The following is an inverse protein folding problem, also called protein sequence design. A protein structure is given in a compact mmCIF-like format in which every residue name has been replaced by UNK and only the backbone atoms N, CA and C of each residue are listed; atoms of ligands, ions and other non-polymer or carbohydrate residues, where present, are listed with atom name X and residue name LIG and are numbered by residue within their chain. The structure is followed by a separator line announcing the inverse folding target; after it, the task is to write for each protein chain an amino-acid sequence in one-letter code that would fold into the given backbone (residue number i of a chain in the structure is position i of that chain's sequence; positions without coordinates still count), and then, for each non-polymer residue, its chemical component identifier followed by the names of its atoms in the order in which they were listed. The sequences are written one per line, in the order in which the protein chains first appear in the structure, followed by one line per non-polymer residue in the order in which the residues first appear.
data_IF_156139801310
#
_entry.id   IF_156139801310
#
_cell.length_a   1.000
_cell.length_b   1.000
_cell.length_c   1.000
_cell.angle_alpha   90.00
_cell.angle_beta   90.00
_cell.angle_gamma   90.00
#
_symmetry.space_group_name_H-M   'P 1'
#
loop_
_entity.id
_entity.type
_entity.pdbx_description
1 polymer ?
#
# COMPACT_ATOMS: atom_id res chain seq x y z
N UNK A 1 -13.20 18.52 -6.39
CA UNK A 1 -13.26 17.23 -6.90
C UNK A 1 -12.11 16.75 -6.24
N UNK A 2 -12.91 16.05 -5.29
CA UNK A 2 -12.22 15.58 -4.11
C UNK A 2 -12.31 14.24 -4.30
N UNK A 3 -11.04 13.28 -4.83
CA UNK A 3 -11.02 12.03 -5.54
C UNK A 3 -10.02 11.35 -4.01
N UNK A 4 -11.56 10.69 -3.22
CA UNK A 4 -10.93 9.51 -2.26
C UNK A 4 -10.69 8.39 -2.54
N UNK A 5 -9.95 7.80 -3.82
CA UNK A 5 -9.34 6.61 -4.08
C UNK A 5 -9.37 5.76 -2.89
N UNK A 6 -9.88 5.35 -1.47
CA UNK A 6 -9.15 4.44 -0.95
C UNK A 6 -10.29 3.08 -0.93
N UNK A 7 -9.73 1.94 -1.60
CA UNK A 7 -10.28 0.95 -1.30
C UNK A 7 -10.69 0.46 -0.08
N UNK A 8 -12.31 0.55 0.17
CA UNK A 8 -13.05 0.54 1.57
C UNK A 8 -13.04 -1.44 1.37
N UNK A 9 -12.41 -1.91 2.23
CA UNK A 9 -12.53 -3.76 1.93
C UNK A 9 -13.64 -4.15 2.90
N UNK A 10 -14.75 -4.33 2.38
CA UNK A 10 -15.81 -5.28 3.48
C UNK A 10 -15.37 -7.06 3.67
N UNK A 11 -15.44 -6.96 5.14
CA UNK A 11 -15.53 -8.12 5.32
C UNK A 11 -15.47 -9.63 4.69
N UNK A 12 -14.54 -9.49 4.29
CA UNK A 12 -14.15 -11.45 3.76
C UNK A 12 -13.51 -11.67 4.49
N UNK A 13 -14.09 -13.27 4.92
CA UNK A 13 -13.27 -14.54 5.95
C UNK A 13 -11.47 -14.35 5.80
N UNK A 14 -11.00 -12.99 5.30
CA UNK A 14 -9.68 -13.15 5.30
C UNK A 14 -8.85 -12.03 4.57
N UNK A 15 -8.43 -11.33 5.60
CA UNK A 15 -7.26 -9.81 5.09
C UNK A 15 -6.78 -10.17 4.61
N UNK A 16 -6.57 -10.11 2.98
CA UNK A 16 -5.21 -9.77 2.09
C UNK A 16 -5.82 -8.56 1.38
N UNK A 17 -4.54 -7.87 1.89
CA UNK A 17 -4.24 -6.42 1.25
C UNK A 17 -2.57 -7.01 0.11
N UNK A 18 -3.09 -6.14 -1.17
CA UNK A 18 -1.72 -5.91 -2.28
C UNK A 18 -0.59 -5.89 -1.97
N UNK A 19 0.28 -6.89 -1.90
CA UNK A 19 1.90 -6.70 -0.85
C UNK A 19 2.49 -5.53 -3.03
N UNK A 20 3.73 -5.14 -2.02
CA UNK A 20 4.40 -3.65 -3.42
C UNK A 20 5.55 -4.15 -3.08
N UNK A 21 6.69 -4.57 -2.63
CA UNK A 21 7.67 -5.27 -1.87
C UNK A 21 8.36 -5.70 -3.50
N UNK A 22 7.80 -6.86 -4.06
CA UNK A 22 7.78 -6.74 -5.68
C UNK A 22 8.41 -5.98 -6.64
N UNK A 23 7.57 -4.60 -6.60
CA UNK A 23 7.74 -4.02 -7.69
C UNK A 23 8.49 -2.39 -7.30
N UNK A 24 8.56 -2.05 -5.80
CA UNK A 24 9.06 -0.76 -5.30
C UNK A 24 10.27 -1.01 -4.36
N UNK A 25 11.50 -0.38 -4.35
CA UNK A 25 12.21 -0.41 -3.50
C UNK A 25 12.14 0.76 -2.21
N UNK A 26 11.31 -0.36 -1.04
CA UNK A 26 10.99 0.34 0.05
C UNK A 26 12.02 -0.16 1.12
N UNK A 27 12.08 0.69 2.91
CA UNK A 27 12.68 0.57 4.01
C UNK A 27 13.48 0.84 3.78
N UNK A 28 13.68 1.77 2.64
CA UNK A 28 15.25 2.65 3.50
C UNK A 28 15.51 3.69 3.89
N UNK A 29 14.28 5.17 4.32
CA UNK A 29 14.21 5.23 5.28
C UNK A 29 12.58 5.55 5.63
N UNK A 30 12.64 6.30 7.00
CA UNK A 30 11.09 6.08 7.36
C UNK A 30 10.08 6.57 6.50
N UNK A 31 10.20 7.40 5.80
CA UNK A 31 9.55 8.09 5.01
C UNK A 31 8.68 6.63 3.51
N UNK A 32 9.43 5.75 2.91
CA UNK A 32 8.87 4.55 2.37
C UNK A 32 8.84 3.03 3.21
N UNK A 33 8.38 3.64 4.32
CA UNK A 33 8.19 2.12 5.40
C UNK A 33 7.21 1.41 4.43
N UNK A 34 6.98 0.53 4.28
CA UNK A 34 6.14 -0.35 4.10
C UNK A 34 5.95 -1.17 5.66
N UNK A 35 4.44 -1.54 5.60
CA UNK A 35 4.00 -2.55 6.56
C UNK A 35 4.74 -4.41 6.28
N UNK A 36 5.39 -4.36 4.79
CA UNK A 36 6.09 -5.60 4.78
C UNK A 36 7.63 -5.50 5.50
N UNK A 37 8.21 -4.47 5.56
CA UNK A 37 10.05 -3.94 5.60
C UNK A 37 9.62 -4.44 7.31
N UNK A 38 8.48 -4.20 8.23
CA UNK A 38 9.17 -4.75 9.40
C UNK A 38 8.88 -6.24 9.69
N UNK A 39 9.70 -6.37 10.63
CA UNK A 39 10.55 -7.87 10.54
C UNK A 39 10.64 -8.36 12.51
N UNK A 40 10.23 -7.04 13.00
CA UNK A 40 10.38 -7.25 14.50
C UNK A 40 9.55 -6.12 15.33
N UNK A 41 8.57 -6.76 15.93
CA UNK A 41 7.65 -5.82 16.97
C UNK A 41 7.74 -6.02 18.35
N UNK A 42 7.81 -4.73 18.73
CA UNK A 42 7.90 -4.85 20.30
C UNK A 42 6.81 -3.50 20.55
N UNK A 43 6.68 -3.78 22.37
CA UNK A 43 5.58 -2.97 22.95
C UNK A 43 6.29 -2.48 24.21
N UNK A 44 6.12 -1.48 24.66
CA UNK A 44 6.36 -0.66 25.95
C UNK A 44 4.74 0.10 25.99
N UNK A 45 4.84 -0.05 27.68
CA UNK A 45 3.69 0.77 28.16
C UNK A 45 2.92 0.67 29.04
N UNK A 46 1.95 0.68 29.55
CA UNK A 46 0.86 0.05 30.96
C UNK A 46 0.31 -0.92 31.10
N UNK A 47 -0.87 -1.01 31.54
CA UNK A 47 -1.47 -1.75 31.37
C UNK A 47 -2.81 -2.60 30.36
N UNK A 48 -2.41 -1.41 29.12
CA UNK A 48 -3.22 -1.78 28.24
C UNK A 48 -2.72 -2.52 27.37
N UNK A 49 -1.05 -2.21 27.17
CA UNK A 49 -0.34 -3.03 26.48
C UNK A 49 0.03 -4.58 26.85
N UNK A 50 -0.28 -4.38 27.94
CA UNK A 50 0.20 -6.27 28.96
C UNK A 50 -1.22 -6.83 28.54
N UNK A 51 -2.58 -6.18 28.14
CA UNK A 51 -3.94 -6.59 28.22
C UNK A 51 -4.12 -7.29 29.31
N UNK A 52 -3.66 -6.58 30.59
CA UNK A 52 -4.58 -6.63 31.55
C UNK A 52 -6.29 -6.26 31.68
N UNK A 53 -6.58 -7.98 32.07
CA UNK A 53 -8.34 -7.67 31.88
C UNK A 53 -9.11 -7.98 30.95
N UNK A 54 -7.75 -8.97 29.92
CA UNK A 54 -8.80 -9.54 28.74
C UNK A 54 -9.30 -11.01 29.17
N UNK A 55 -8.39 -11.63 30.42
CA UNK A 55 -9.14 -12.84 31.07
C UNK A 55 -9.86 -12.50 32.19
N UNK A 56 -11.77 -13.18 32.16
CA UNK A 56 -12.24 -12.34 33.00
C UNK A 56 -12.15 -12.69 34.25
N UNK A 57 -12.26 -11.74 35.13
CA UNK A 57 -12.19 -12.28 37.03
C UNK A 57 -11.30 -12.38 37.02
N UNK A 58 -9.41 -12.30 36.41
CA UNK A 58 -8.44 -12.09 36.99
C UNK A 58 -7.89 -11.06 36.84
N UNK A 59 -6.92 -10.50 37.23
CA UNK A 59 -5.94 -9.75 37.26
C UNK A 59 -4.66 -10.15 36.29
N UNK A 60 -4.53 -11.07 36.01
CA UNK A 60 -3.40 -12.04 34.98
C UNK A 60 -3.37 -10.44 33.56
N UNK A 61 -2.17 -10.71 32.82
CA UNK A 61 -1.94 -10.41 32.18
C UNK A 61 -1.57 -11.05 31.01
N UNK A 62 -3.16 -10.55 29.71
CA UNK A 62 -3.34 -11.30 28.64
C UNK A 62 -1.87 -10.81 27.48
N UNK A 63 -0.90 -10.76 27.30
CA UNK A 63 -0.02 -10.94 26.05
C UNK A 63 -0.38 -10.81 24.76
N UNK A 64 -0.52 -11.92 24.86
CA UNK A 64 -0.66 -12.45 23.63
C UNK A 64 -2.61 -12.62 23.23
N UNK A 65 -2.54 -12.04 23.76
CA UNK A 65 -4.32 -11.10 23.18
C UNK A 65 -4.49 -9.77 23.39
N UNK A 66 -3.10 -8.87 23.47
CA UNK A 66 -3.07 -8.09 23.51
C UNK A 66 -2.97 -6.69 22.44
N UNK A 67 -3.69 -5.48 22.35
CA UNK A 67 -4.05 -5.03 20.88
C UNK A 67 -2.38 -4.93 20.24
N UNK A 68 -1.09 -4.58 20.68
CA UNK A 68 -0.32 -3.82 20.09
C UNK A 68 0.72 -4.88 20.16
N UNK A 69 0.91 -6.43 20.79
CA UNK A 69 1.92 -7.40 20.83
C UNK A 69 1.25 -8.20 20.68
N UNK A 70 0.14 -9.33 20.82
CA UNK A 70 -0.19 -10.55 21.17
C UNK A 70 -0.58 -10.96 19.48
N UNK A 71 -0.41 -12.28 19.69
CA UNK A 71 -0.44 -13.16 18.10
C UNK A 71 -0.90 -14.60 18.67
N UNK A 72 -1.54 -14.80 19.57
CA UNK A 72 -2.41 -16.31 19.81
C UNK A 72 -3.38 -16.68 19.41
N UNK A 73 -3.47 -15.93 18.37
CA UNK A 73 -4.40 -15.86 17.28
C UNK A 73 -4.57 -16.00 15.88
N UNK A 74 -5.17 -16.00 14.73
CA UNK A 74 -4.88 -15.26 13.65
C UNK A 74 -5.98 -14.24 13.80
N UNK A 75 -5.91 -13.00 12.45
CA UNK A 75 -6.72 -12.04 12.35
C UNK A 75 -8.22 -12.70 12.49
N UNK A 76 -8.64 -13.62 12.07
CA UNK A 76 -10.22 -14.10 11.85
C UNK A 76 -10.52 -14.52 13.52
N UNK A 77 -9.77 -14.84 14.37
CA UNK A 77 -9.59 -15.02 15.86
C UNK A 77 -9.71 -13.84 16.87
N UNK A 78 -8.95 -12.99 16.34
CA UNK A 78 -7.90 -12.33 17.20
C UNK A 78 -7.39 -11.34 16.61
N UNK A 79 -7.91 -9.85 16.23
CA UNK A 79 -7.23 -8.67 15.86
C UNK A 79 -6.46 -8.30 16.65
N UNK A 80 -5.15 -8.50 16.68
CA UNK A 80 -4.25 -7.29 16.95
C UNK A 80 -3.42 -6.47 15.76
N UNK A 81 -2.56 -5.98 15.95
CA UNK A 81 -1.30 -5.50 15.31
C UNK A 81 -0.37 -6.19 14.58
N UNK A 82 0.38 -7.48 15.41
CA UNK A 82 1.08 -8.35 14.63
C UNK A 82 0.36 -9.63 14.24
N UNK A 83 -0.99 -9.45 14.02
CA UNK A 83 -1.59 -10.16 13.03
C UNK A 83 -2.25 -9.86 11.79
N UNK A 84 -1.95 -8.68 11.90
CA UNK A 84 -2.48 -7.69 10.62
C UNK A 84 -0.85 -7.40 10.16
N UNK A 85 -0.01 -7.23 10.23
CA UNK A 85 1.65 -7.82 10.23
C UNK A 85 2.02 -8.91 9.26
N UNK A 86 1.35 -9.89 10.22
CA UNK A 86 1.83 -11.62 9.62
C UNK A 86 1.43 -11.93 8.11
N UNK A 87 -0.01 -10.74 7.64
CA UNK A 87 -0.45 -11.03 6.35
C UNK A 87 0.60 -10.55 5.16
N UNK A 88 1.39 -9.48 5.99
CA UNK A 88 2.55 -8.90 4.99
C UNK A 88 3.91 -9.08 5.20
N UNK A 89 4.08 -9.81 6.45
CA UNK A 89 5.21 -10.73 6.83
C UNK A 89 5.04 -11.70 7.73
N UNK A 90 5.22 -13.07 7.36
CA UNK A 90 4.94 -14.00 8.25
C UNK A 90 5.83 -14.59 8.93
N UNK A 91 7.10 -14.37 9.01
CA UNK A 91 7.96 -14.02 10.06
C UNK A 91 8.18 -13.17 11.32
N UNK A 92 7.32 -12.87 11.36
CA UNK A 92 7.37 -11.34 12.50
C UNK A 92 8.10 -12.03 13.76
N UNK A 93 8.87 -11.55 14.63
CA UNK A 93 9.72 -12.11 15.42
C UNK A 93 9.34 -10.92 16.62
N UNK A 94 9.17 -11.15 17.81
CA UNK A 94 9.16 -10.21 19.27
C UNK A 94 7.46 -10.45 19.47
N UNK A 95 6.82 -10.83 19.22
CA UNK A 95 4.94 -11.07 19.06
C UNK A 95 5.36 -11.87 19.87
N UNK A 96 3.91 -11.63 21.03
CA UNK A 96 3.82 -11.93 22.63
C UNK A 96 2.68 -13.17 22.57
N UNK A 97 2.97 -14.41 23.20
CA UNK A 97 2.26 -15.48 23.58
C UNK A 97 1.83 -15.66 24.77
N UNK A 98 0.49 -16.50 24.90
CA UNK A 98 0.17 -16.41 26.64
C UNK A 98 -0.03 -15.33 27.54
N UNK A 99 -0.22 -16.26 28.25
CA UNK A 99 -0.43 -15.07 29.94
C UNK A 99 0.67 -14.89 30.73
N UNK A 100 0.85 -13.84 31.51
CA UNK A 100 1.96 -13.90 32.40
C UNK A 100 2.56 -12.49 32.31
N UNK A 101 3.79 -12.18 33.24
CA UNK A 101 4.29 -10.93 33.57
C UNK A 101 5.72 -10.84 32.52
N UNK A 102 6.30 -9.91 32.24
CA UNK A 102 7.12 -9.64 31.41
C UNK A 102 8.31 -10.78 31.85
N UNK A 103 8.74 -10.86 33.33
CA UNK A 103 9.47 -11.65 33.57
C UNK A 103 9.36 -13.16 33.21
N UNK A 104 8.17 -13.67 33.50
CA UNK A 104 7.26 -15.00 33.67
C UNK A 104 7.33 -15.49 31.57
N UNK A 105 7.10 -14.51 30.78
CA UNK A 105 7.06 -15.01 29.46
C UNK A 105 8.83 -15.09 28.83
N UNK A 106 9.16 -15.55 27.58
CA UNK A 106 10.40 -15.74 27.19
C UNK A 106 10.88 -14.20 27.20
N UNK A 107 12.32 -14.09 27.11
CA UNK A 107 12.81 -12.90 26.47
C UNK A 107 12.91 -12.61 24.79
N UNK A 108 12.59 -13.14 24.62
CA UNK A 108 12.42 -13.23 23.09
C UNK A 108 11.20 -12.69 22.42
N UNK A 109 9.78 -12.49 23.29
CA UNK A 109 8.56 -12.02 23.53
C UNK A 109 9.27 -10.52 23.99
N UNK A 110 8.93 -9.31 22.85
CA UNK A 110 9.71 -7.91 22.99
C UNK A 110 8.32 -7.06 23.50
N UNK A 111 7.33 -7.80 24.02
CA UNK A 111 6.28 -6.95 25.28
C UNK A 111 7.12 -6.56 26.81
N UNK A 112 7.73 -5.31 26.70
CA UNK A 112 8.24 -5.07 27.80
C UNK A 112 7.33 -4.15 28.73
N UNK A 113 5.95 -3.67 28.25
CA UNK A 113 4.92 -3.52 28.89
C UNK A 113 4.92 -3.52 30.57
N UNK A 114 4.92 -2.77 31.51
CA UNK A 114 4.20 -3.24 32.54
C UNK A 114 3.07 -2.49 33.27
N UNK A 115 2.16 -3.56 33.71
CA UNK A 115 1.15 -2.81 34.49
C UNK A 115 1.38 -2.04 36.19
N UNK A 116 0.58 -0.79 36.19
CA UNK A 116 1.23 0.09 36.88
C UNK A 116 1.94 1.20 35.98
N UNK A 117 2.53 1.18 35.31
CA UNK A 117 3.64 1.73 34.62
C UNK A 117 3.51 3.50 34.48
N UNK A 118 3.69 4.42 34.60
CA UNK A 118 3.65 5.62 34.42
C UNK A 118 4.42 6.37 33.66
N UNK A 119 4.30 7.42 32.92
CA UNK A 119 5.33 7.62 32.53
C UNK A 119 6.94 8.34 32.59
N UNK A 120 7.39 7.88 33.93
CA UNK A 120 8.20 8.19 34.46
C UNK A 120 9.19 6.44 34.70
N UNK A 121 8.25 5.20 33.93
CA UNK A 121 9.27 4.51 33.65
C UNK A 121 9.24 4.29 32.96
N UNK A 122 9.03 4.42 31.54
CA UNK A 122 9.53 5.13 30.08
C UNK A 122 11.08 4.36 30.00
N UNK A 123 11.81 5.31 29.90
CA UNK A 123 13.56 5.07 29.98
C UNK A 123 13.96 3.38 30.59
N UNK A 124 13.16 2.97 31.06
CA UNK A 124 13.44 1.17 32.49
C UNK A 124 13.05 0.42 31.47
N UNK A 125 11.78 1.30 30.76
CA UNK A 125 11.46 0.05 29.72
C UNK A 125 12.03 -0.03 28.21
N UNK A 126 12.38 1.57 27.96
CA UNK A 126 13.42 1.35 26.50
C UNK A 126 14.63 0.62 26.94
N UNK A 127 15.51 0.66 28.14
CA UNK A 127 16.67 0.38 27.88
C UNK A 127 16.47 -1.43 28.41
N UNK A 128 14.95 -2.14 28.84
CA UNK A 128 15.38 -3.56 29.29
C UNK A 128 14.90 -4.26 27.39
N UNK A 129 14.01 -3.28 26.82
CA UNK A 129 13.35 -3.61 25.28
C UNK A 129 15.38 -3.65 24.63
N UNK A 130 15.72 -2.78 24.66
CA UNK A 130 17.32 -2.31 24.09
C UNK A 130 18.11 -3.99 24.21
N UNK A 131 18.19 -4.37 25.90
CA UNK A 131 18.83 -5.49 26.47
C UNK A 131 18.06 -7.09 25.72
N UNK A 132 17.03 -6.63 25.84
CA UNK A 132 16.42 -8.05 25.06
C UNK A 132 16.85 -7.90 23.38
N UNK A 133 16.49 -6.90 22.63
CA UNK A 133 16.89 -7.03 21.29
C UNK A 133 18.43 -7.23 21.55
N UNK A 134 19.37 -7.01 21.99
CA UNK A 134 20.59 -7.54 21.49
C UNK A 134 20.88 -8.82 21.98
N UNK A 135 19.78 -9.35 23.06
CA UNK A 135 20.11 -10.90 23.33
C UNK A 135 19.19 -11.57 22.24
N UNK A 136 18.50 -11.19 21.25
CA UNK A 136 17.58 -11.99 20.50
C UNK A 136 19.22 -12.37 18.99
N UNK A 137 18.49 -13.68 19.16
CA UNK A 137 19.74 -15.04 18.28
C UNK A 137 18.67 -15.11 16.91
N UNK A 138 17.21 -15.03 16.74
CA UNK A 138 16.53 -15.16 15.88
C UNK A 138 16.79 -14.59 14.78
N UNK A 139 17.02 -13.33 14.89
CA UNK A 139 16.93 -12.53 13.95
C UNK A 139 18.25 -10.91 14.29
N UNK A 140 18.89 -10.32 13.59
CA UNK A 140 19.63 -9.43 13.82
C UNK A 140 19.10 -8.54 13.85
N UNK A 141 18.76 -7.55 14.68
CA UNK A 141 18.11 -6.52 15.03
C UNK A 141 18.37 -5.08 13.96
N UNK A 142 19.52 -5.01 14.08
CA UNK A 142 20.98 -3.98 13.56
C UNK A 142 20.58 -3.98 11.85
N UNK A 143 19.95 -5.25 11.38
CA UNK A 143 19.45 -4.91 9.76
C UNK A 143 18.32 -4.79 9.63
N UNK A 144 17.36 -4.86 11.05
CA UNK A 144 16.23 -5.00 10.15
C UNK A 144 15.12 -3.85 10.60
N UNK A 145 13.68 -3.74 10.21
CA UNK A 145 12.98 -2.59 11.10
C UNK A 145 12.62 -2.98 12.38
N UNK A 146 12.49 -2.41 13.15
CA UNK A 146 11.67 -2.75 14.47
C UNK A 146 10.85 -1.88 14.53
N UNK A 147 9.59 -2.02 14.08
CA UNK A 147 7.83 -1.46 14.99
C UNK A 147 7.87 -1.41 16.52
N UNK A 148 8.09 -0.60 17.20
CA UNK A 148 8.08 -0.01 18.50
C UNK A 148 6.46 0.83 18.82
N UNK A 149 5.54 -0.46 19.45
CA UNK A 149 4.29 0.24 19.96
C UNK A 149 4.37 0.45 21.43
N UNK A 150 4.42 1.64 21.49
CA UNK A 150 3.44 2.49 23.04
C UNK A 150 2.68 2.94 23.38
N UNK A 151 1.99 2.08 24.24
CA UNK A 151 0.65 2.70 25.06
C UNK A 151 1.15 3.25 26.80
N UNK A 152 1.15 4.57 26.75
CA UNK A 152 1.16 5.18 28.10
C UNK A 152 0.59 6.24 28.53
N UNK A 153 -0.23 6.31 30.34
CA UNK A 153 -0.75 7.28 30.18
C UNK A 153 -2.42 6.92 30.76
N UNK A 154 -2.90 5.93 30.24
CA UNK A 154 -4.03 5.34 30.84
C UNK A 154 -4.22 5.59 32.33
N UNK A 155 -3.18 5.00 32.52
CA UNK A 155 -3.39 4.22 34.09
C UNK A 155 -2.68 5.83 34.65
N UNK A 156 -1.87 6.40 34.46
CA UNK A 156 -1.58 7.92 35.02
C UNK A 156 -2.74 8.85 34.76
N UNK A 157 -3.20 8.73 34.40
CA UNK A 157 -4.54 9.60 34.23
C UNK A 157 -5.63 9.48 34.73
N UNK A 158 -5.85 8.04 34.93
CA UNK A 158 -6.74 7.12 35.69
C UNK A 158 -6.39 7.49 37.20
N UNK A 159 -5.25 7.53 37.73
CA UNK A 159 -4.50 7.00 38.92
C UNK A 159 -4.28 8.24 39.90
N UNK A 160 -3.73 9.49 38.99
CA UNK A 160 -3.33 10.59 39.57
C UNK A 160 -3.89 11.82 38.93
N UNK A 161 -4.83 11.68 37.85
CA UNK A 161 -4.70 12.85 36.80
C UNK A 161 -3.94 13.61 36.76
N UNK A 162 -2.46 13.38 36.66
CA UNK A 162 -1.52 14.18 35.98
C UNK A 162 -1.36 14.10 34.58
N UNK A 163 -0.28 15.32 34.14
CA UNK A 163 -0.06 15.59 33.37
C UNK A 163 1.37 14.52 32.83
N UNK A 164 2.03 13.93 31.67
CA UNK A 164 2.74 13.04 31.36
C UNK A 164 4.42 14.17 31.83
N UNK A 165 5.17 13.00 32.08
CA UNK A 165 6.46 13.19 32.12
C UNK A 165 7.10 13.45 30.89
N UNK A 166 7.25 14.66 30.45
CA UNK A 166 8.26 14.98 29.55
C UNK A 166 9.60 14.55 29.18
N UNK A 167 10.12 14.65 30.38
CA UNK A 167 11.66 14.67 30.88
C UNK A 167 11.98 13.13 30.25
N UNK A 168 10.92 12.31 30.95
CA UNK A 168 11.05 10.64 30.78
C UNK A 168 10.77 10.08 29.73
N UNK A 169 9.90 10.67 28.98
CA UNK A 169 9.14 10.41 27.46
C UNK A 169 11.05 10.40 26.61
N UNK A 170 11.25 11.68 26.93
CA UNK A 170 12.64 12.36 25.93
C UNK A 170 13.21 11.31 26.13
N UNK A 171 14.05 10.92 27.36
CA UNK A 171 14.96 10.17 27.54
C UNK A 171 14.49 8.79 27.13
N UNK A 172 13.67 8.12 27.13
CA UNK A 172 13.17 7.11 26.48
C UNK A 172 13.42 6.92 25.23
N UNK A 173 13.11 8.15 24.57
CA UNK A 173 12.76 7.88 23.30
C UNK A 173 14.37 8.22 22.68
N UNK A 174 15.05 8.73 23.34
CA UNK A 174 16.47 9.03 22.84
C UNK A 174 17.77 7.79 23.18
N UNK A 175 17.05 7.02 24.13
CA UNK A 175 17.72 5.83 24.48
C UNK A 175 17.37 4.66 22.83
N UNK A 176 16.16 4.59 22.52
CA UNK A 176 16.18 4.29 21.62
C UNK A 176 16.38 4.31 20.67
N UNK A 177 16.63 5.44 19.91
CA UNK A 177 17.28 6.21 19.15
C UNK A 177 18.81 5.70 19.15
N UNK A 178 19.27 6.10 20.09
CA UNK A 178 20.71 5.52 20.03
C UNK A 178 21.31 4.27 19.85
N UNK A 179 19.82 3.52 20.47
CA UNK A 179 20.26 1.74 20.15
C UNK A 179 20.00 0.91 18.95
N UNK A 180 18.64 1.61 18.53
CA UNK A 180 17.55 0.95 17.59
C UNK A 180 18.41 1.82 15.92
N UNK A 181 18.86 1.27 15.76
CA UNK A 181 19.80 2.02 14.38
C UNK A 181 18.54 1.72 12.65
N UNK A 182 17.11 0.64 13.05
CA UNK A 182 16.09 0.95 12.32
C UNK A 182 14.87 1.09 12.55
N UNK A 183 14.10 2.05 13.48
CA UNK A 183 13.01 1.84 13.73
C UNK A 183 11.49 2.66 13.61
N UNK A 184 10.79 2.53 13.63
CA UNK A 184 9.56 3.12 13.98
C UNK A 184 8.76 2.74 14.87
N UNK A 185 8.78 3.84 16.03
CA UNK A 185 8.28 4.07 17.05
C UNK A 185 6.29 4.64 16.80
N UNK A 186 5.58 4.07 17.44
CA UNK A 186 4.52 4.55 17.14
C UNK A 186 3.86 4.50 19.27
N UNK A 187 3.80 6.03 19.65
CA UNK A 187 3.55 6.41 21.01
C UNK A 187 1.86 6.95 20.64
N UNK A 188 1.71 5.83 21.64
CA UNK A 188 0.17 6.58 21.85
C UNK A 188 0.08 6.49 23.54
N UNK A 189 -0.81 7.96 23.52
CA UNK A 189 -1.28 8.55 24.89
C UNK A 189 -2.76 7.67 25.32
N UNK A 190 -3.09 8.26 26.30
CA UNK A 190 -4.15 7.88 27.27
C UNK A 190 -5.51 7.74 26.36
N UNK A 191 -6.48 6.47 26.58
CA UNK A 191 -7.14 6.32 25.59
C UNK A 191 -8.82 7.10 25.58
N UNK A 192 -9.17 7.82 25.11
CA UNK A 192 -10.17 8.49 24.83
C UNK A 192 -11.25 8.03 24.12
N UNK A 193 -12.19 7.27 24.89
CA UNK A 193 -13.21 6.37 24.32
C UNK A 193 -14.75 7.58 24.89
N UNK A 194 -15.23 7.59 23.08
CA UNK A 194 -16.74 8.31 23.23
C UNK A 194 -17.48 7.84 22.39
N UNK A 195 -19.23 8.45 22.46
CA UNK A 195 -19.98 8.68 21.59
C UNK A 195 -19.42 9.19 20.16
N UNK A 196 -20.39 9.10 19.31
CA UNK A 196 -20.15 10.04 17.80
C UNK A 196 -20.80 11.46 17.81
N UNK A 197 -21.92 11.23 19.45
CA UNK A 197 -22.50 12.52 19.04
C UNK A 197 -21.88 13.32 20.54
N UNK A 198 -21.06 12.89 21.19
CA UNK A 198 -20.67 13.04 22.02
C UNK A 198 -19.29 12.98 22.06
N UNK A 199 -18.39 13.37 21.31
CA UNK A 199 -16.99 13.51 21.00
C UNK A 199 -16.02 13.75 21.84
N UNK A 200 -16.52 14.87 22.69
CA UNK A 200 -15.73 15.43 23.85
C UNK A 200 -15.69 14.91 25.32
N UNK A 201 -17.16 14.04 25.17
CA UNK A 201 -17.17 12.92 26.19
C UNK A 201 -16.39 11.91 26.78
N UNK A 202 -15.29 11.96 27.58
CA UNK A 202 -14.23 10.69 27.65
C UNK A 202 -15.31 10.08 28.59
N UNK A 203 -15.37 8.62 28.17
CA UNK A 203 -15.94 7.86 28.99
C UNK A 203 -14.72 7.12 30.02
N UNK A 204 -13.54 7.41 29.84
CA UNK A 204 -12.68 7.23 31.35
C UNK A 204 -12.81 8.04 32.27
N UNK A 205 -13.37 9.28 32.18
CA UNK A 205 -13.59 10.05 33.29
C UNK A 205 -14.49 9.20 34.54
N UNK A 206 -15.71 8.43 34.33
CA UNK A 206 -16.69 7.89 35.25
C UNK A 206 -15.88 6.52 35.34
N UNK A 207 -14.96 6.11 35.13
CA UNK A 207 -13.80 5.38 35.97
C UNK A 207 -12.73 4.80 36.41
N UNK A 208 -12.28 6.20 36.69
CA UNK A 208 -11.37 6.88 36.66
C UNK A 208 -11.38 7.04 38.56
N UNK A 209 -10.79 7.15 39.45
CA UNK A 209 -10.59 7.51 40.80
C UNK A 209 -10.62 9.39 40.86
N UNK A 210 -9.50 9.59 40.30
CA UNK A 210 -9.28 10.73 40.59
C UNK A 210 -9.78 11.41 39.91
N UNK A 211 -10.46 11.24 38.39
CA UNK A 211 -11.62 12.54 38.00
C UNK A 211 -12.97 11.86 37.67
N UNK A 212 -13.39 11.01 38.31
CA UNK A 212 -14.93 10.46 38.89
C UNK A 212 -15.71 11.59 38.73
N UNK A 213 -15.58 12.33 40.14
CA UNK A 213 -16.05 13.59 40.77
C UNK A 213 -15.12 14.74 40.47
N UNK A 214 -14.35 15.14 39.66
CA UNK A 214 -13.64 16.05 39.32
C UNK A 214 -14.51 16.87 38.24
N UNK A 215 -14.16 18.43 37.72
CA UNK A 215 -14.80 18.98 36.87
C UNK A 215 -14.03 18.32 35.44
N UNK A 216 -15.31 19.06 34.43
CA UNK A 216 -14.95 18.50 32.57
C UNK A 216 -14.00 19.43 32.35
N UNK A 217 -13.72 20.69 33.21
CA UNK A 217 -12.32 21.05 33.03
C UNK A 217 -10.76 20.72 33.24
N UNK A 218 -10.59 19.62 33.92
CA UNK A 218 -9.48 19.55 34.59
C UNK A 218 -9.24 18.18 33.54
N UNK A 219 -10.19 17.54 33.20
CA UNK A 219 -10.38 16.54 31.68
C UNK A 219 -9.48 17.13 30.45
N UNK A 220 -10.64 18.75 30.45
CA UNK A 220 -10.02 19.49 28.85
C UNK A 220 -8.81 19.75 29.17
N UNK A 221 -8.07 19.79 30.16
CA UNK A 221 -6.70 20.36 30.57
C UNK A 221 -5.72 19.77 30.46
N UNK A 222 -6.54 17.99 30.76
CA UNK A 222 -5.13 17.14 31.07
C UNK A 222 -4.98 16.50 29.56
N UNK A 223 -6.08 16.71 28.46
CA UNK A 223 -5.68 16.55 27.30
C UNK A 223 -5.11 17.22 27.05
N UNK A 224 -4.86 18.56 27.09
CA UNK A 224 -4.53 19.71 26.28
C UNK A 224 -2.68 19.39 26.65
N UNK A 225 -2.64 18.94 28.03
CA UNK A 225 -1.08 18.80 28.70
C UNK A 225 -0.95 17.71 27.75
N UNK A 226 -1.27 16.69 27.52
CA UNK A 226 -1.18 15.36 26.70
C UNK A 226 -0.38 15.83 25.28
N UNK A 227 -1.23 16.51 24.95
CA UNK A 227 -1.07 16.70 23.33
C UNK A 227 -0.25 17.60 23.50
N UNK A 228 0.15 18.71 24.08
CA UNK A 228 1.11 19.77 23.74
C UNK A 228 2.45 18.69 24.31
N UNK A 229 2.45 17.88 25.24
CA UNK A 229 3.89 17.30 25.31
C UNK A 229 4.13 16.36 24.03
N UNK A 230 2.87 15.22 23.54
CA UNK A 230 3.62 14.64 22.32
C UNK A 230 3.68 15.19 21.19
N UNK A 231 3.04 16.45 21.05
CA UNK A 231 3.77 17.61 19.86
C UNK A 231 5.38 18.06 20.03
N UNK A 232 5.10 18.39 21.61
CA UNK A 232 6.93 18.84 21.65
C UNK A 232 7.92 17.62 21.68
N UNK A 233 7.63 16.36 21.86
CA UNK A 233 8.32 14.89 21.36
C UNK A 233 8.24 14.83 20.22
N UNK A 234 7.46 14.61 19.13
CA UNK A 234 7.38 14.58 18.05
C UNK A 234 8.31 15.76 17.28
N UNK A 235 8.36 17.10 17.71
CA UNK A 235 9.42 17.85 17.28
C UNK A 235 10.67 17.39 17.72
N UNK A 236 11.08 17.47 19.00
CA UNK A 236 12.09 16.85 19.68
C UNK A 236 12.81 16.41 18.73
N UNK A 237 12.32 15.29 17.98
CA UNK A 237 12.85 13.99 17.23
C UNK A 237 13.32 14.62 15.65
N UNK A 238 12.18 15.17 15.52
CA UNK A 238 12.14 15.75 13.62
C UNK A 238 13.37 16.88 13.85
N UNK A 239 13.11 17.44 14.62
CA UNK A 239 14.31 18.72 14.58
C UNK A 239 15.62 17.83 15.16
N UNK A 240 16.08 17.36 15.47
CA UNK A 240 17.03 16.72 16.05
C UNK A 240 18.15 16.23 14.41
N UNK A 241 19.10 17.07 14.47
CA UNK A 241 20.03 16.72 13.24
C UNK A 241 21.18 15.58 13.40
N UNK A 242 21.43 14.43 14.35
CA UNK A 242 21.41 13.15 14.26
C UNK A 242 20.75 12.58 13.94
N UNK A 243 19.55 12.55 13.82
CA UNK A 243 18.52 11.41 13.59
C UNK A 243 18.58 10.85 12.04
N UNK A 244 19.04 9.61 12.39
CA UNK A 244 19.41 8.93 11.14
C UNK A 244 17.75 8.83 10.27
N UNK A 245 17.95 8.61 9.20
CA UNK A 245 16.65 8.84 8.28
C UNK A 245 15.63 7.41 8.20
N UNK A 246 16.74 5.98 9.19
CA UNK A 246 15.83 5.13 9.47
C UNK A 246 15.05 4.94 10.92
N UNK A 247 15.20 6.52 11.96
CA UNK A 247 14.20 6.10 13.02
C UNK A 247 13.62 7.07 12.99
N UNK A 248 12.24 7.07 13.08
CA UNK A 248 11.39 7.68 13.31
C UNK A 248 10.02 7.73 14.05
N UNK A 249 9.57 8.69 14.64
CA UNK A 249 8.43 8.50 15.50
C UNK A 249 7.16 9.08 15.13
N UNK A 250 6.02 8.51 15.59
CA UNK A 250 4.33 9.03 15.43
C UNK A 250 4.04 8.93 16.76
N UNK A 251 4.28 10.10 17.37
CA UNK A 251 3.24 10.69 18.92
C UNK A 251 1.81 10.88 18.30
N UNK A 252 1.11 9.86 18.82
CA UNK A 252 -0.66 10.04 18.74
C UNK A 252 -1.20 10.58 19.90
N UNK A 253 -1.42 11.60 20.33
CA UNK A 253 -1.88 12.23 22.12
C UNK A 253 -2.42 11.38 22.56
N UNK A 254 -3.55 11.10 21.80
CA UNK A 254 -5.05 10.08 22.14
C UNK A 254 -5.31 8.70 21.58
N UNK A 255 -5.41 7.62 22.38
CA UNK A 255 -6.74 7.22 21.35
C UNK A 255 -7.75 6.97 21.47
N UNK A 256 -7.91 7.85 20.22
CA UNK A 256 -9.32 7.66 19.95
C UNK A 256 -10.49 6.70 19.41
N UNK A 257 -11.34 6.12 20.54
CA UNK A 257 -11.97 5.00 19.99
C UNK A 257 -13.77 5.93 20.22
N UNK A 258 -14.25 5.74 18.74
CA UNK A 258 -15.70 6.45 18.74
C UNK A 258 -16.36 4.83 18.63
N UNK A 259 -17.73 4.50 19.43
CA UNK A 259 -18.68 3.64 19.34
C UNK A 259 -20.59 4.18 19.73
N UNK A 260 -21.23 3.70 18.92
CA UNK A 260 -22.63 3.66 19.25
C UNK A 260 -22.82 2.98 20.46
N UNK A 261 -21.83 2.06 21.08
CA UNK A 261 -22.34 1.47 22.05
C UNK A 261 -20.60 1.05 22.85
N UNK A 262 -20.30 2.64 23.09
CA UNK A 262 -18.80 2.69 23.95
C UNK A 262 -18.77 2.20 24.97
N UNK A 263 -19.55 1.68 25.93
CA UNK A 263 -19.84 1.34 27.29
C UNK A 263 -19.54 -0.02 27.00
N UNK A 264 -19.80 -0.66 26.09
CA UNK A 264 -19.33 -2.25 25.85
C UNK A 264 -17.88 -2.45 25.24
N UNK A 265 -17.18 -2.17 25.32
CA UNK A 265 -15.84 -1.72 25.06
C UNK A 265 -14.81 -1.52 26.54
N UNK A 266 -15.34 -1.27 27.79
CA UNK A 266 -14.55 -1.47 28.78
C UNK A 266 -14.90 -2.83 29.59
N UNK A 267 -14.67 -3.14 30.46
CA UNK A 267 -14.46 -3.96 31.28
C UNK A 267 -15.63 -3.00 32.80
N UNK A 268 -16.46 -4.10 33.10
CA UNK A 268 -17.40 -3.10 33.55
C UNK A 268 -16.81 -2.56 35.11
N UNK A 269 -16.90 -1.26 35.78
CA UNK A 269 -15.99 -0.56 36.00
C UNK A 269 -14.87 -0.51 36.36
N UNK A 270 -13.98 -0.67 36.29
CA UNK A 270 -12.63 -0.26 35.98
C UNK A 270 -12.50 0.06 33.93
N UNK A 271 -10.76 0.95 34.20
CA UNK A 271 -10.58 2.13 33.64
C UNK A 271 -9.71 0.54 32.27
N UNK A 272 -10.09 -0.50 32.09
CA UNK A 272 -9.64 -1.42 31.42
C UNK A 272 -10.47 -1.55 30.01
N UNK A 273 -10.01 -1.72 28.81
CA UNK A 273 -10.51 -2.66 27.46
C UNK A 273 -10.97 -3.71 27.51
N UNK A 274 -11.88 -4.00 27.08
CA UNK A 274 -12.16 -5.38 26.92
C UNK A 274 -11.41 -6.09 26.10
N UNK A 275 -11.65 -7.52 25.72
CA UNK A 275 -11.63 -7.86 24.25
C UNK A 275 -11.96 -7.20 23.23
N UNK A 276 -13.39 -6.49 23.01
CA UNK A 276 -13.91 -6.04 22.41
C UNK A 276 -13.40 -4.83 22.12
N UNK A 277 -13.02 -3.71 22.93
CA UNK A 277 -12.41 -2.79 23.04
C UNK A 277 -10.59 -2.64 22.18
N UNK A 278 -10.22 -3.47 22.83
CA UNK A 278 -8.79 -4.29 22.22
C UNK A 278 -9.03 -4.29 20.71
N UNK A 279 -9.94 -5.18 20.33
CA UNK A 279 -10.13 -4.96 19.01
C UNK A 279 -10.58 -3.51 17.68
N UNK A 280 -11.23 -2.69 18.72
CA UNK A 280 -10.99 -1.56 17.99
C UNK A 280 -10.30 -0.59 18.27
N UNK A 281 -9.57 -0.81 19.20
CA UNK A 281 -7.92 0.04 19.44
C UNK A 281 -7.00 -0.69 18.35
N UNK A 282 -7.03 -1.44 17.94
CA UNK A 282 -6.74 -2.16 17.32
C UNK A 282 -6.45 -1.70 15.58
N UNK A 283 -7.73 -1.73 15.06
CA UNK A 283 -8.63 -1.25 13.91
C UNK A 283 -8.66 0.08 13.66
N UNK A 284 -8.48 0.92 14.67
CA UNK A 284 -8.09 2.43 14.82
C UNK A 284 -6.95 2.88 14.49
N UNK A 285 -5.87 2.34 15.24
CA UNK A 285 -4.56 2.33 15.15
C UNK A 285 -3.91 1.79 13.70
N UNK A 286 -4.69 1.14 13.15
CA UNK A 286 -4.20 0.38 11.75
C UNK A 286 -4.44 1.37 10.96
N UNK A 287 -5.78 1.40 11.13
CA UNK A 287 -6.60 2.47 9.54
C UNK A 287 -5.85 3.64 9.42
N UNK A 288 -5.42 4.34 11.25
CA UNK A 288 -4.71 5.49 11.61
C UNK A 288 -3.32 5.74 11.12
N UNK A 289 -2.65 4.60 10.57
CA UNK A 289 -1.42 4.53 10.54
C UNK A 289 -1.27 4.31 8.77
N UNK A 290 -2.28 4.06 8.54
CA UNK A 290 -2.12 3.69 6.81
C UNK A 290 -2.95 5.16 5.94
N UNK A 291 -4.19 5.51 6.62
CA UNK A 291 -5.15 6.65 6.43
C UNK A 291 -4.29 8.49 6.55
N UNK A 292 -3.58 8.24 7.84
CA UNK A 292 -2.87 9.32 8.26
C UNK A 292 -4.08 9.94 9.11
N UNK A 293 -3.42 11.36 9.33
CA UNK A 293 -3.85 12.29 10.03
C UNK A 293 -6.06 12.45 9.24
N UNK A 294 -6.01 12.63 8.14
CA UNK A 294 -7.32 12.49 7.24
C UNK A 294 -8.41 11.50 7.36
N UNK A 295 -8.04 10.40 8.65
CA UNK A 295 -8.98 9.03 9.16
C UNK A 295 -9.94 9.68 10.15
N UNK A 296 -10.98 10.08 9.06
CA UNK A 296 -11.96 10.58 9.27
C UNK A 296 -13.04 9.83 10.93
N UNK A 297 -12.71 10.13 11.96
CA UNK A 297 -13.43 9.77 13.42
C UNK A 297 -15.15 10.02 12.63
N UNK A 298 -15.41 10.88 12.66
CA UNK A 298 -16.70 11.10 12.94
C UNK A 298 -17.94 10.26 11.55
N UNK A 299 -17.43 9.66 10.80
CA UNK A 299 -17.74 8.64 10.04
C UNK A 299 -17.68 7.17 9.64
N UNK A 300 -16.51 7.03 10.56
CA UNK A 300 -16.24 5.79 10.81
C UNK A 300 -16.83 5.16 12.34
N UNK A 301 -17.75 4.16 11.71
CA UNK A 301 -18.67 3.49 12.87
C UNK A 301 -17.30 1.92 12.50
N UNK A 302 -16.34 2.02 13.78
CA UNK A 302 -15.29 0.87 13.77
C UNK A 302 -16.14 -0.45 14.01
N UNK A 303 -17.33 -0.83 14.48
CA UNK A 303 -17.38 -1.93 13.91
C UNK A 303 -17.98 -2.45 12.88
N UNK A 304 -18.60 -1.87 12.05
CA UNK A 304 -18.62 -1.82 10.52
C UNK A 304 -17.29 -1.27 9.22
N UNK A 305 -16.35 -0.68 9.94
CA UNK A 305 -15.27 -0.21 8.86
C UNK A 305 -14.60 -1.47 8.50
N UNK A 306 -14.33 -0.87 6.97
CA UNK A 306 -13.08 -1.53 6.33
C UNK A 306 -11.53 -1.63 7.15
N UNK A 307 -10.94 -2.63 6.99
CA UNK A 307 -9.45 -2.60 7.37
C UNK A 307 -8.83 -2.01 6.18
N UNK A 308 -8.01 -0.57 6.26
CA UNK A 308 -7.20 -0.19 4.95
C UNK A 308 -6.16 -1.31 4.71
N UNK A 309 -6.09 -1.12 3.35
CA UNK A 309 -4.75 -1.68 2.60
C UNK A 309 -4.25 -0.36 2.26
N UNK A 310 -2.68 -0.44 2.77
CA UNK A 310 -1.69 0.17 1.73
C UNK A 310 -1.49 0.09 0.20
N UNK A 311 -2.69 0.05 -0.36
CA UNK A 311 -2.62 -0.04 -1.70
C UNK A 311 -2.47 1.57 -2.93
N UNK A 312 -1.35 0.95 -3.99
CA UNK A 312 -1.14 1.87 -4.92
C UNK A 312 -2.02 1.91 -6.26
N UNK A 313 -2.98 2.76 -6.58
CA UNK A 313 -3.88 2.51 -7.73
C UNK A 313 -2.94 3.16 -8.86
N UNK A 314 -2.41 2.23 -10.34
CA UNK A 314 -1.59 2.32 -11.42
C UNK A 314 -2.63 2.53 -12.41
N UNK A 315 -2.56 4.27 -12.64
CA UNK A 315 -3.23 4.19 -14.47
C UNK A 315 -2.11 4.35 -15.63
N UNK A 316 -2.55 3.44 -16.38
CA UNK A 316 -1.66 3.03 -17.57
C UNK A 316 -2.36 4.07 -18.77
N UNK A 317 -1.44 5.36 -18.41
CA UNK A 317 -1.63 6.68 -19.95
C UNK A 317 -0.59 6.02 -21.09
N UNK A 318 -1.22 6.38 -22.23
CA UNK A 318 -0.50 6.11 -23.24
C UNK A 318 1.11 6.82 -23.63
N UNK A 319 1.13 7.56 -22.77
CA UNK A 319 2.29 8.37 -22.59
C UNK A 319 3.20 8.42 -21.17
N UNK A 320 2.42 8.01 -20.44
CA UNK A 320 3.34 7.77 -18.94
C UNK A 320 2.04 7.01 -17.85
N UNK A 321 2.73 6.33 -16.40
CA UNK A 321 1.75 6.38 -15.98
C UNK A 321 1.78 7.00 -14.71
N UNK A 322 0.42 7.13 -13.96
CA UNK A 322 0.33 7.71 -12.80
C UNK A 322 0.21 7.03 -12.04
N UNK A 323 0.79 6.94 -10.62
CA UNK A 323 0.49 6.08 -9.48
C UNK A 323 -0.13 7.39 -8.42
N UNK A 324 -1.34 6.63 -7.93
CA UNK A 324 -1.96 7.50 -7.02
C UNK A 324 -2.01 6.85 -5.87
N UNK A 325 -1.99 7.16 -4.58
CA UNK A 325 -1.68 6.47 -3.25
C UNK A 325 -0.51 6.51 -2.52
N UNK A 326 -0.19 6.28 -1.34
CA UNK A 326 1.10 6.12 -0.36
C UNK A 326 0.50 5.15 0.08
N UNK A 327 1.64 3.71 -0.10
CA UNK A 327 1.63 2.10 0.44
C UNK A 327 2.10 2.01 1.30
N UNK A 328 2.91 3.44 2.27
CA UNK A 328 3.79 2.74 3.18
C UNK A 328 3.17 3.98 4.49
N UNK A 329 3.33 3.30 5.97
CA UNK A 329 2.63 4.08 7.33
C UNK A 329 3.19 5.54 6.99
N UNK A 330 2.36 6.38 7.20
CA UNK A 330 2.02 7.79 7.15
C UNK A 330 2.54 8.05 8.49
N UNK A 331 3.61 9.19 8.31
CA UNK A 331 4.39 10.22 9.05
C UNK A 331 4.62 10.95 8.82
N UNK A 332 6.14 12.11 9.85
CA UNK A 332 5.84 13.34 9.46
C UNK A 332 7.16 13.61 8.01
N UNK A 333 7.34 12.37 8.09
CA UNK A 333 8.57 12.25 6.32
C UNK A 333 7.94 11.99 5.14
N UNK A 334 6.59 11.85 5.63
CA UNK A 334 5.75 11.64 4.47
C UNK A 334 4.09 12.32 3.96
N UNK A 335 4.06 13.22 4.91
CA UNK A 335 2.98 14.16 5.01
C UNK A 335 2.43 14.63 3.95
N UNK A 336 3.49 15.54 3.48
CA UNK A 336 3.22 16.30 2.24
C UNK A 336 2.87 15.13 0.62
N UNK A 337 3.08 14.08 0.84
CA UNK A 337 3.23 12.79 -0.64
C UNK A 337 4.42 11.94 -0.08
N UNK A 338 4.53 10.72 -1.43
CA UNK A 338 5.56 9.78 -0.49
C UNK A 338 5.90 9.59 -2.11
N UNK A 339 7.27 9.43 -2.33
CA UNK A 339 8.27 9.26 -3.20
C UNK A 339 7.72 7.84 -3.68
N UNK A 340 7.29 7.18 -4.90
CA UNK A 340 7.66 6.16 -5.27
C UNK A 340 8.80 5.79 -5.87
N UNK A 341 9.89 4.92 -5.79
CA UNK A 341 11.11 4.15 -6.30
C UNK A 341 10.64 3.10 -6.83
N UNK A 342 10.61 2.71 -7.72
CA UNK A 342 10.57 1.16 -8.62
C UNK A 342 12.14 0.36 -8.44
N UNK A 343 12.22 -0.78 -8.47
CA UNK A 343 13.31 -1.13 -8.50
C UNK A 343 13.46 -1.45 -9.52
N UNK A 344 13.77 -1.27 -10.81
CA UNK A 344 13.94 -1.06 -12.32
C UNK A 344 14.74 0.39 -11.64
N UNK A 345 14.06 1.40 -11.52
CA UNK A 345 14.87 2.92 -11.18
C UNK A 345 15.90 3.05 -10.21
N UNK A 346 15.30 2.01 -9.40
CA UNK A 346 16.72 2.04 -7.77
C UNK A 346 17.69 0.73 -8.35
N UNK A 347 17.88 0.21 -9.05
CA UNK A 347 18.79 -0.66 -9.56
C UNK A 347 19.56 0.90 -10.42
N UNK A 348 19.10 1.18 -11.18
CA UNK A 348 19.23 2.16 -12.87
C UNK A 348 20.43 2.92 -11.92
N UNK A 349 19.71 3.56 -10.60
CA UNK A 349 20.62 4.56 -9.69
C UNK A 349 21.51 3.78 -8.90
N UNK A 350 21.51 2.59 -8.80
CA UNK A 350 22.64 2.05 -8.05
C UNK A 350 23.60 1.71 -9.06
N UNK A 351 23.51 1.34 -10.54
CA UNK A 351 24.23 1.31 -11.51
C UNK A 351 25.30 2.45 -11.67
N UNK A 352 24.50 3.78 -11.75
CA UNK A 352 25.10 4.59 -11.75
C UNK A 352 26.11 5.54 -10.72
N UNK A 353 25.70 5.05 -9.81
CA UNK A 353 26.33 5.09 -8.26
C UNK A 353 27.42 4.80 -7.76
N UNK A 354 27.63 3.37 -8.34
CA UNK A 354 28.83 2.26 -8.17
C UNK A 354 29.14 2.22 -6.87
N UNK A 355 29.35 0.84 -6.20
CA UNK A 355 30.02 0.94 -4.95
C UNK A 355 30.05 1.51 -4.15
N UNK A 356 31.26 2.56 -4.38
CA UNK A 356 31.71 3.57 -4.20
C UNK A 356 31.18 4.79 -3.87
N UNK A 357 30.13 4.75 -4.44
CA UNK A 357 29.13 6.36 -3.95
C UNK A 357 29.87 7.54 -5.11
N UNK A 358 30.43 7.20 -6.05
CA UNK A 358 31.35 8.18 -7.50
C UNK A 358 30.37 7.68 -8.52
N UNK A 359 29.58 8.78 -9.06
CA UNK A 359 28.81 8.94 -10.09
C UNK A 359 29.82 8.20 -11.55
N UNK A 360 29.34 6.82 -11.82
CA UNK A 360 29.90 6.52 -12.96
C UNK A 360 28.93 7.56 -13.92
N UNK A 361 29.38 8.31 -14.71
CA UNK A 361 29.55 9.29 -15.63
C UNK A 361 28.66 8.07 -16.61
N UNK A 362 27.44 8.47 -16.87
CA UNK A 362 27.04 7.43 -18.01
C UNK A 362 27.94 7.91 -19.66
N UNK A 363 28.56 6.77 -19.57
CA UNK A 363 29.39 7.29 -20.82
C UNK A 363 28.92 7.95 -22.07
N UNK A 364 28.55 9.17 -22.21
CA UNK A 364 27.56 9.93 -22.81
C UNK A 364 28.58 9.38 -24.63
N UNK A 365 27.39 8.74 -25.22
CA UNK A 365 28.19 8.57 -26.62
C UNK A 365 28.65 9.66 -27.08
N UNK A 366 30.08 9.95 -27.25
CA UNK A 366 30.59 11.09 -27.99
C UNK A 366 29.95 11.52 -29.24
N UNK A 367 29.54 13.12 -29.46
CA UNK A 367 28.73 13.20 -30.43
C UNK A 367 29.68 12.77 -31.70
N UNK A 368 30.69 12.58 -31.80
CA UNK A 368 31.77 11.78 -32.59
C UNK A 368 31.05 10.49 -33.50
N UNK A 369 30.34 9.56 -32.06
CA UNK A 369 30.07 8.37 -32.29
C UNK A 369 28.42 8.56 -33.01
N UNK A 370 27.67 9.45 -32.89
CA UNK A 370 26.45 9.98 -33.36
C UNK A 370 26.71 10.14 -35.11
N UNK A 371 27.66 11.02 -35.25
CA UNK A 371 27.85 11.44 -36.32
C UNK A 371 28.57 10.50 -37.11
N UNK A 372 29.33 9.31 -37.00
CA UNK A 372 29.69 8.50 -37.58
C UNK A 372 29.01 7.56 -37.71
N UNK A 373 27.40 7.12 -36.75
CA UNK A 373 26.70 6.37 -37.83
C UNK A 373 25.85 7.14 -38.11
N UNK A 374 25.43 8.40 -38.14
CA UNK A 374 24.58 9.17 -39.10
C UNK A 374 25.13 8.96 -40.36
N UNK A 375 26.50 9.37 -40.68
CA UNK A 375 27.58 9.30 -41.74
C UNK A 375 26.78 7.88 -42.45
N UNK A 376 27.81 6.70 -41.43
CA UNK A 376 27.13 5.65 -41.86
C UNK A 376 26.15 5.27 -42.83
N UNK A 377 24.73 5.84 -42.18
CA UNK A 377 23.48 5.20 -42.68
C UNK A 377 23.39 5.89 -44.33
N UNK A 378 23.39 7.75 -44.19
CA UNK A 378 23.69 8.14 -45.25
C UNK A 378 24.50 7.63 -46.76
N UNK A 379 25.84 7.46 -46.44
CA UNK A 379 26.43 6.81 -47.10
C UNK A 379 25.94 5.52 -47.49
N UNK A 380 25.45 4.40 -46.68
CA UNK A 380 24.78 3.39 -46.72
C UNK A 380 23.79 3.59 -48.41
N UNK A 381 22.30 4.16 -47.76
CA UNK A 381 21.89 5.08 -48.82
C UNK A 381 22.05 5.47 -50.04
N UNK A 382 23.69 5.88 -50.28
CA UNK A 382 23.85 6.76 -51.34
C UNK A 382 23.92 5.58 -52.23
N UNK A 383 24.95 4.66 -51.57
CA UNK A 383 25.22 3.48 -52.05
C UNK A 383 24.44 2.79 -52.60
N UNK A 384 23.07 2.32 -52.05
CA UNK A 384 22.21 1.76 -52.63
C UNK A 384 21.40 2.75 -53.66
N UNK A 385 21.14 3.78 -53.63
CA UNK A 385 20.57 4.95 -54.69
C UNK A 385 21.37 4.80 -55.62
N UNK A 386 23.06 4.70 -55.53
CA UNK A 386 24.25 4.86 -57.03
C UNK A 386 23.87 3.43 -57.88
N UNK A 387 23.46 2.46 -56.77
CA UNK A 387 23.54 0.75 -57.90
C UNK A 387 22.23 0.51 -57.81
N UNK A 388 21.46 0.92 -57.66
CA UNK A 388 20.00 0.83 -58.01
C UNK A 388 19.88 1.69 -59.39
N UNK A 389 20.57 2.85 -59.20
CA UNK A 389 20.52 3.74 -60.46
C UNK A 389 21.27 3.35 -61.72
N UNK A 390 22.26 2.55 -61.31
CA UNK A 390 22.93 2.23 -62.56
C UNK A 390 22.27 0.99 -63.02
N UNK A 391 21.80 -0.03 -61.95
CA UNK A 391 21.28 -1.45 -62.49
C UNK A 391 20.07 -0.51 -63.59
N UNK A 392 19.13 0.57 -63.29
CA UNK A 392 18.14 0.93 -63.93
C UNK A 392 18.56 1.56 -65.00
N UNK A 393 19.53 2.45 -65.10
CA UNK A 393 20.27 3.17 -66.13
C UNK A 393 20.68 1.65 -67.53
N UNK A 394 21.36 0.53 -66.99
CA UNK A 394 22.34 -0.16 -67.82
C UNK A 394 20.92 -1.01 -68.35
N UNK A 395 19.87 -1.52 -67.46
CA UNK A 395 18.42 -1.89 -68.28
C UNK A 395 17.89 -1.07 -68.81
N UNK A 396 17.88 0.11 -68.78
CA UNK A 396 17.05 0.75 -69.71
C UNK A 396 17.69 0.80 -70.96
N UNK A 397 19.36 1.14 -71.01
CA UNK A 397 20.04 1.14 -71.98
C UNK A 397 19.84 -0.65 -73.21
N UNK A 398 19.34 -1.40 -72.53
CA UNK A 398 19.73 -2.63 -72.99
C UNK A 398 17.90 -2.98 -73.64
N UNK A 399 16.86 -2.27 -73.02
CA UNK A 399 15.43 -2.30 -73.62
C UNK A 399 15.25 -2.01 -75.48
N UNK A 400 14.95 -2.67 -75.95
CA UNK A 400 14.65 -1.70 -77.18
C UNK A 400 13.28 -1.72 -77.55
N UNK A 401 12.84 -1.43 -76.62
CA UNK A 401 11.77 -0.95 -76.72
C UNK A 401 11.00 0.15 -75.74
N UNK A 402 10.44 1.54 -76.25
CA UNK A 402 9.67 2.60 -75.51
C UNK A 402 8.73 2.07 -74.63
N UNK A 403 8.29 2.59 -73.44
CA UNK A 403 7.50 2.06 -72.34
C UNK A 403 6.20 2.37 -73.20
N UNK A 404 5.60 2.95 -74.57
CA UNK A 404 4.93 3.18 -74.65
C UNK A 404 3.93 2.56 -75.86
N UNK A 405 5.40 1.82 -76.40
CA UNK A 405 4.36 1.28 -77.66
C UNK A 405 3.89 -0.09 -77.03
N UNK A 406 2.22 -0.15 -77.40
CA UNK A 406 1.56 -1.30 -77.58
C UNK A 406 2.33 -2.12 -78.79
N UNK A 407 2.37 -3.73 -78.39
CA UNK A 407 2.68 -4.39 -79.35
C UNK A 407 1.24 -5.17 -80.22
N UNK A 408 2.04 -4.65 -81.64
CA UNK A 408 0.33 -4.88 -82.70
C UNK A 408 -0.44 -6.23 -82.43
N UNK A 409 0.40 -7.72 -81.41
CA UNK A 409 -0.09 -8.79 -81.10
C UNK A 409 -1.63 -8.30 -80.19
N UNK A 410 -1.12 -7.24 -79.30
CA UNK A 410 -2.64 -7.61 -78.20
C UNK A 410 -3.54 -6.22 -79.01
N UNK A 411 -3.69 -5.63 -80.07
CA UNK A 411 -4.25 -4.81 -80.58
C UNK A 411 -5.19 -5.44 -81.68
N UNK A 412 -4.58 -6.95 -82.37
CA UNK A 412 -4.82 -7.79 -83.07
C UNK A 412 -5.94 -8.89 -82.23
N UNK A 413 -5.57 -9.33 -80.96
CA UNK A 413 -6.40 -10.29 -80.06
C UNK A 413 -7.49 -9.41 -79.47
N UNK A 414 -7.25 -7.99 -79.36
CA UNK A 414 -8.48 -7.41 -79.26
C UNK A 414 -9.78 -7.24 -80.54
N UNK A 415 -9.12 -7.04 -81.30
CA UNK A 415 -9.71 -6.90 -82.39
C UNK A 415 -10.41 -8.49 -82.88
N UNK A 416 -9.95 -9.84 -82.51
CA UNK A 416 -10.41 -10.77 -82.67
C UNK A 416 -11.88 -11.23 -81.84
N UNK A 417 -10.89 -10.65 -80.53
CA UNK A 417 -11.82 -11.10 -79.28
C UNK A 417 -13.68 -10.17 -79.57
N UNK A 418 -13.40 -8.96 -79.87
CA UNK A 418 -14.69 -8.21 -80.57
C UNK A 418 -15.45 -8.77 -81.35
N UNK A 419 -14.59 -9.58 -82.32
CA UNK A 419 -15.67 -10.33 -83.50
C UNK A 419 -16.32 -11.53 -83.38
N UNK A 420 -15.61 -12.24 -82.13
CA UNK A 420 -15.96 -13.23 -80.97
C UNK A 420 -17.81 -12.92 -80.46
N UNK A 421 -17.59 -11.70 -79.45
CA UNK A 421 -18.41 -11.58 -78.70
C UNK A 421 -19.23 -10.91 -79.97
N UNK A 422 -19.45 -9.80 -81.26
CA UNK A 422 -20.01 -9.88 -82.09
C UNK A 422 -21.33 -11.07 -82.48
N UNK A 423 -20.51 -11.82 -83.19
CA UNK A 423 -21.04 -13.54 -83.10
C UNK A 423 -21.75 -13.80 -82.19
N UNK A 424 -20.82 -14.13 -81.03
CA UNK A 424 -21.78 -14.79 -79.91
C UNK A 424 -23.05 -13.83 -79.83
N UNK A 425 -23.75 -12.87 -80.26
CA UNK A 425 -24.22 -11.94 -79.56
C UNK A 425 -25.66 -11.71 -80.57
N UNK A 426 -25.29 -11.91 -81.84
CA UNK A 426 -26.16 -12.13 -82.72
C UNK A 426 -26.66 -13.47 -83.09
N UNK A 427 -25.97 -14.43 -82.64
CA UNK A 427 -26.11 -16.11 -82.57
C UNK A 427 -27.51 -16.29 -81.41
N UNK A 428 -27.15 -15.56 -80.15
CA UNK A 428 -27.56 -15.31 -79.05
C UNK A 428 -29.83 -14.98 -79.65
N UNK A 429 -29.20 -13.87 -80.20
CA UNK A 429 -30.58 -12.59 -81.16
C UNK A 429 -31.55 -13.88 -82.20
N UNK A 430 -30.89 -14.47 -82.67
CA UNK A 430 -31.27 -15.42 -83.64
C UNK A 430 -32.10 -17.07 -82.67
N UNK A 431 -31.87 -17.30 -81.81
CA UNK A 431 -32.08 -18.39 -80.74
C UNK A 431 -33.22 -17.56 -79.84
N UNK A 432 -33.34 -16.64 -79.74
CA UNK A 432 -34.44 -16.02 -78.58
C UNK A 432 -35.58 -15.71 -79.81
N UNK A 433 -36.07 -15.66 -80.90
CA UNK A 433 -36.70 -15.50 -81.32
C UNK A 433 -37.47 -16.75 -82.43
N UNK A 434 -37.11 -17.52 -81.96
CA UNK A 434 -37.75 -19.42 -82.39
C UNK A 434 -38.05 -20.06 -81.01
N UNK A 435 -38.19 -19.78 -79.90
CA UNK A 435 -38.77 -20.06 -78.41
C UNK A 435 -40.08 -19.68 -78.06
N UNK A 436 -40.88 -18.57 -78.98
CA UNK A 436 -42.19 -18.29 -78.59
C UNK A 436 -43.04 -18.83 -78.78
N UNK A 437 -43.07 -19.62 -79.72
CA UNK A 437 -44.33 -20.54 -80.36
C UNK A 437 -44.88 -22.19 -80.24
N UNK A 438 -44.05 -22.81 -79.00
CA UNK A 438 -44.75 -23.74 -78.47
C UNK A 438 -44.93 -24.51 -77.39
N UNK A 439 -45.30 -23.50 -76.54
CA UNK A 439 -46.33 -23.33 -75.18
C UNK A 439 -47.52 -23.49 -75.32
N UNK A 440 -48.60 -23.36 -75.92
CA UNK A 440 -49.86 -22.95 -75.72
C UNK A 440 -50.50 -24.73 -76.04
N UNK A 441 -50.25 -25.71 -75.48
CA UNK A 441 -50.52 -26.88 -75.85
C UNK A 441 -50.46 -27.86 -75.13
N UNK A 442 -51.19 -28.31 -74.21
CA UNK A 442 -50.89 -28.96 -72.67
C UNK A 442 -50.46 -28.71 -71.26
N UNK A 443 -51.16 -28.15 -70.20
CA UNK A 443 -51.74 -28.64 -69.31
C UNK A 443 -52.97 -28.28 -69.47
N UNK A 444 -54.03 -28.93 -70.07
CA UNK A 444 -55.56 -29.84 -69.86
C UNK A 444 -55.33 -31.11 -69.91
N UNK A 445 -55.47 -31.73 -69.14
CA UNK A 445 -55.64 -32.69 -68.35
C UNK A 445 -54.94 -33.18 -67.20
N UNK A 446 -55.93 -33.94 -66.08
CA UNK A 446 -55.89 -34.20 -65.09
C UNK A 446 -55.58 -33.50 -63.40
N UNK A 447 -56.87 -33.20 -63.03
CA UNK A 447 -56.88 -34.05 -61.77
C UNK A 447 -58.57 -33.16 -61.26
N UNK A 448 -59.05 -34.19 -61.51
CA UNK A 448 -60.84 -33.88 -60.75
C UNK A 448 -60.95 -35.96 -60.80
N UNK A 449 -61.14 -36.06 -59.56
CA UNK A 449 -62.46 -37.10 -59.00
C UNK A 449 -61.55 -38.50 -58.27
N UNK A 450 -61.72 -39.05 -57.13
CA UNK A 450 -62.70 -39.37 -55.99
C UNK A 450 -62.03 -39.34 -54.95
N UNK A 451 -62.66 -38.77 -54.05
CA UNK A 451 -63.90 -40.03 -52.65
C UNK A 451 -63.61 -41.01 -51.88
N UNK A 452 -62.98 -40.97 -50.69
CA UNK A 452 -63.84 -41.52 -49.32
C UNK A 452 -64.47 -40.44 -48.40
#
# INVERSE_FOLDING_TARGET
LRFECWYKFHYRKTFACPKIKSDLKTGTSIGDLSPEDIAIIASMGDALATGLGLWPKTNIEFRGAAFPSGGDATIDGLVTIPNILSEFNNRLVGVSHGMGTREQLPETQLSVAESGATTDKMPEQAKELVRRLKNLVEVDYTQHWIMVIVTIGTEEVCSRCTSPNFTALTNAIDILQAHLPRAFVVLLGPIHVSFPHKLKGNLLKSRCECSREASNTLMEQLSADWKTAFEKLQEHVDTNPFRPPTFGILAIPELTITSRYPYGLFIPNKPLLNRRGHNYATKWLWNRLIAGENYNLSAAVLSQDAYFCPSIVRYQLPTYMIVIGCPYFRNTANAHGCQLLSLSEAKEKELLLGVDGKVLKKRRRTPERLYTIAISIVGIAFFVVCTLGTVFYQKSKQGDHGRFEIPNEAQKKFEEAQKEEEKALLSRQMTRGMSVNEGLQKSTRRLTGEEA
#
